data_IF_046575186481
#
_entry.id   IF_046575186481
#
_cell.length_a   1.000
_cell.length_b   1.000
_cell.length_c   1.000
_cell.angle_alpha   90.00
_cell.angle_beta   90.00
_cell.angle_gamma   90.00
#
_symmetry.space_group_name_H-M   'P 1'
#
loop_
_entity.id
_entity.type
_entity.pdbx_description
1 polymer ?
#
# COMPACT_ATOMS: atom_id res chain seq x y z
N UNK A 1 2.03 7.12 49.45
CA UNK A 1 1.50 5.93 48.51
C UNK A 1 0.91 6.40 47.27
N UNK A 2 2.14 6.87 46.51
CA UNK A 2 1.95 7.27 45.00
C UNK A 2 0.93 6.27 44.02
N UNK A 3 0.38 6.30 43.14
CA UNK A 3 0.45 5.06 41.69
C UNK A 3 1.53 5.26 41.31
N UNK A 4 2.15 3.81 40.54
CA UNK A 4 3.10 3.49 39.84
C UNK A 4 2.94 4.43 38.61
N UNK A 5 4.03 4.64 37.70
CA UNK A 5 3.89 5.25 36.33
C UNK A 5 3.34 4.47 35.34
N UNK A 6 2.33 5.08 35.27
CA UNK A 6 1.10 4.28 34.00
C UNK A 6 2.18 4.30 32.63
N UNK A 7 2.61 3.55 31.75
CA UNK A 7 3.24 3.78 30.39
C UNK A 7 1.89 3.23 30.04
N UNK A 8 1.85 4.06 28.57
CA UNK A 8 0.88 3.81 27.45
C UNK A 8 1.90 3.17 26.21
N UNK A 9 1.56 1.80 25.38
CA UNK A 9 2.38 1.71 24.69
C UNK A 9 1.48 1.71 23.28
N UNK A 10 1.63 2.64 22.07
CA UNK A 10 0.88 2.30 21.02
C UNK A 10 1.17 1.77 20.57
N UNK A 11 0.20 0.51 20.03
CA UNK A 11 0.33 -0.58 19.12
C UNK A 11 -0.55 -0.66 17.74
N UNK A 12 0.06 -0.50 16.57
CA UNK A 12 -0.58 -0.42 15.44
C UNK A 12 -1.13 -1.79 14.87
N UNK A 13 -2.46 -1.99 14.84
CA UNK A 13 -3.26 -3.10 14.55
C UNK A 13 -3.18 -3.46 12.78
N UNK A 14 -2.58 -4.74 12.84
CA UNK A 14 -2.62 -4.85 11.21
C UNK A 14 -3.85 -5.04 10.71
N UNK A 15 -3.46 -4.45 9.36
CA UNK A 15 -4.56 -4.16 8.16
C UNK A 15 -4.22 -5.49 7.17
N UNK A 16 -4.95 -5.90 6.63
CA UNK A 16 -5.22 -6.71 5.59
C UNK A 16 -4.28 -6.68 4.83
N UNK A 17 -4.74 -5.82 4.13
CA UNK A 17 -3.71 -5.07 3.21
C UNK A 17 -2.91 -3.99 2.94
N UNK A 18 -2.36 -3.30 4.28
CA UNK A 18 -1.79 -2.06 4.04
C UNK A 18 -0.70 -2.37 5.32
N UNK A 19 0.72 -2.18 5.10
CA UNK A 19 2.19 -2.21 6.01
C UNK A 19 1.93 -0.83 5.99
N UNK A 20 3.03 -0.70 7.30
CA UNK A 20 3.70 0.56 6.94
C UNK A 20 4.76 0.65 7.64
N UNK A 21 5.80 0.91 6.93
CA UNK A 21 7.32 0.76 6.79
C UNK A 21 7.79 2.52 7.19
N UNK A 22 7.93 2.44 8.19
CA UNK A 22 8.14 4.11 8.57
C UNK A 22 7.01 4.81 8.84
N UNK A 23 7.68 5.92 7.91
CA UNK A 23 6.55 7.09 7.02
C UNK A 23 5.84 6.43 5.82
N UNK A 24 6.35 5.93 4.86
CA UNK A 24 5.88 5.06 4.10
C UNK A 24 4.52 3.91 4.41
N UNK A 25 3.92 3.78 3.20
CA UNK A 25 2.88 2.79 3.74
C UNK A 25 3.02 1.89 2.61
N UNK A 26 3.09 0.35 2.32
CA UNK A 26 2.81 -0.40 1.39
C UNK A 26 1.80 -1.08 1.20
N UNK A 27 1.37 -0.98 0.31
CA UNK A 27 0.39 -1.92 -0.15
C UNK A 27 0.32 -3.39 -1.28
N UNK A 28 0.15 -4.14 -0.82
CA UNK A 28 0.46 -5.29 -2.22
C UNK A 28 -0.75 -5.49 -2.71
N UNK A 29 -0.55 -5.50 -3.96
CA UNK A 29 -1.67 -5.56 -5.02
C UNK A 29 -1.55 -6.96 -5.58
N UNK A 30 -2.63 -8.00 -5.45
CA UNK A 30 -2.68 -9.40 -6.03
C UNK A 30 -3.20 -9.07 -7.59
N UNK A 31 -2.74 -9.46 -8.48
CA UNK A 31 -3.52 -9.24 -10.03
C UNK A 31 -3.13 -10.52 -10.69
N UNK A 32 -4.30 -10.90 -11.26
CA UNK A 32 -3.42 -12.04 -12.61
C UNK A 32 -2.90 -11.92 -13.54
N UNK A 33 -2.33 -12.52 -14.29
CA UNK A 33 -1.53 -12.04 -15.61
C UNK A 33 -2.25 -11.17 -16.47
N UNK A 34 -3.81 -11.41 -17.05
CA UNK A 34 -4.37 -11.10 -17.84
C UNK A 34 -4.54 -9.93 -17.50
N UNK A 35 -5.01 -9.26 -16.15
CA UNK A 35 -4.82 -7.92 -15.54
C UNK A 35 -3.46 -7.28 -15.71
N UNK A 36 -2.27 -7.72 -15.51
CA UNK A 36 -1.06 -7.43 -15.62
C UNK A 36 -0.95 -6.49 -17.25
N UNK A 37 -1.35 -7.46 -17.72
CA UNK A 37 -0.92 -7.18 -19.21
C UNK A 37 -2.21 -6.26 -20.08
N UNK A 38 -3.49 -6.41 -19.72
CA UNK A 38 -4.32 -5.76 -20.21
C UNK A 38 -4.70 -4.18 -19.68
N UNK A 39 -3.59 -3.97 -17.87
CA UNK A 39 -4.41 -3.08 -16.75
C UNK A 39 -5.20 -3.25 -16.24
N UNK A 40 -5.29 -2.48 -15.06
CA UNK A 40 -6.29 -2.83 -13.94
C UNK A 40 -6.72 -1.56 -13.45
N UNK A 41 -7.87 -1.31 -12.85
CA UNK A 41 -8.20 -0.04 -12.17
C UNK A 41 -8.10 -0.30 -10.90
N UNK A 42 -6.75 0.08 -9.58
CA UNK A 42 -6.85 -0.46 -8.53
C UNK A 42 -7.90 0.81 -7.68
N UNK A 43 -8.20 0.24 -6.63
CA UNK A 43 -8.72 1.27 -5.49
C UNK A 43 -7.96 0.89 -4.24
N UNK A 44 -7.64 1.91 -3.89
CA UNK A 44 -6.64 2.12 -2.45
C UNK A 44 -6.82 2.22 -1.75
N UNK A 45 -7.88 2.06 -0.20
CA UNK A 45 -8.17 2.94 0.82
C UNK A 45 -7.23 3.48 1.26
N UNK A 46 -7.01 4.20 1.75
CA UNK A 46 -6.39 5.02 2.40
C UNK A 46 -6.65 5.20 3.82
N UNK A 47 -5.60 5.53 4.86
CA UNK A 47 -6.16 5.39 6.33
C UNK A 47 -6.60 6.78 6.82
N UNK A 48 -6.89 8.03 5.88
CA UNK A 48 -7.29 8.95 5.97
C UNK A 48 -9.05 8.73 5.47
N UNK A 49 -9.19 7.67 5.13
CA UNK A 49 -10.62 7.71 4.49
C UNK A 49 -10.44 8.25 2.84
N UNK A 50 -10.00 8.28 2.23
CA UNK A 50 -9.11 8.72 1.01
C UNK A 50 -9.53 7.25 0.57
N UNK A 51 -9.97 7.18 -1.08
CA UNK A 51 -9.41 6.58 -1.77
C UNK A 51 -8.70 6.79 -3.13
N UNK A 52 -7.79 6.26 -3.24
CA UNK A 52 -6.79 6.53 -3.97
C UNK A 52 -7.24 5.34 -5.47
N UNK A 53 -7.59 6.12 -6.35
CA UNK A 53 -7.90 5.44 -7.58
C UNK A 53 -6.24 4.79 -8.51
N UNK A 54 -5.94 3.95 -9.01
CA UNK A 54 -4.74 3.79 -9.73
C UNK A 54 -5.10 2.99 -11.22
N UNK A 55 -4.97 3.37 -12.18
CA UNK A 55 -4.78 2.14 -13.34
C UNK A 55 -3.69 2.31 -14.43
N UNK A 56 -3.37 0.92 -14.03
CA UNK A 56 -2.29 0.65 -14.51
C UNK A 56 -2.08 0.18 -16.24
N UNK A 57 -3.52 0.78 -16.85
CA UNK A 57 -3.53 0.84 -18.60
C UNK A 57 -2.59 1.61 -19.29
N UNK A 58 -1.64 0.87 -20.06
CA UNK A 58 -0.99 1.60 -21.06
C UNK A 58 0.23 1.66 -20.78
N UNK A 59 0.80 2.10 -19.47
CA UNK A 59 2.40 2.66 -19.46
C UNK A 59 2.93 2.19 -18.08
N UNK A 60 1.79 1.72 -17.21
CA UNK A 60 3.07 1.06 -16.11
C UNK A 60 3.49 -0.12 -16.51
N UNK A 61 4.62 -0.69 -16.11
CA UNK A 61 5.04 -2.28 -16.45
C UNK A 61 4.36 -2.69 -15.15
N UNK A 62 3.70 -3.36 -14.95
CA UNK A 62 2.42 -4.31 -14.03
C UNK A 62 3.42 -5.72 -14.05
N UNK A 63 4.55 -6.03 -13.26
CA UNK A 63 5.17 -7.10 -13.61
C UNK A 63 5.28 -7.84 -12.26
N UNK A 64 5.61 -8.90 -12.00
CA UNK A 64 5.55 -9.76 -10.93
C UNK A 64 6.91 -9.33 -10.16
N UNK A 65 6.97 -8.78 -8.49
CA UNK A 65 7.59 -8.00 -8.26
C UNK A 65 8.05 -6.45 -8.17
N UNK A 66 7.36 -5.78 -9.29
CA UNK A 66 7.62 -4.05 -9.89
C UNK A 66 6.36 -3.83 -8.80
N UNK A 67 7.10 -2.31 -8.62
CA UNK A 67 6.55 -1.29 -7.53
C UNK A 67 6.48 -0.48 -8.02
N UNK A 68 5.37 0.86 -7.55
CA UNK A 68 5.29 1.90 -7.99
C UNK A 68 5.28 2.69 -6.65
N UNK A 69 5.93 3.84 -6.85
CA UNK A 69 5.35 4.91 -5.56
C UNK A 69 4.60 6.11 -6.40
N UNK A 70 3.43 6.00 -5.21
CA UNK A 70 2.85 7.58 -4.98
C UNK A 70 3.28 8.49 -4.12
N UNK A 71 3.35 9.66 -4.97
CA UNK A 71 4.05 10.79 -3.51
C UNK A 71 3.07 11.06 -3.21
N UNK A 72 3.25 11.10 -1.36
CA UNK A 72 2.55 12.35 -0.37
C UNK A 72 1.51 11.58 -0.47
N UNK A 73 1.72 10.09 -0.40
CA UNK A 73 0.26 9.27 -0.10
C UNK A 73 0.06 7.86 1.13
N UNK A 74 1.43 8.56 1.77
CA UNK A 74 1.71 7.54 2.92
C UNK A 74 1.44 8.28 3.91
N UNK A 75 1.98 7.96 5.11
CA UNK A 75 1.83 8.13 6.86
C UNK A 75 2.03 9.79 6.51
N UNK A 76 1.35 10.70 7.96
CA UNK A 76 1.74 11.75 8.12
C UNK A 76 2.81 11.91 8.87
N UNK A 77 4.26 12.52 8.02
CA UNK A 77 5.63 12.39 8.89
C UNK A 77 5.18 13.80 9.96
N UNK A 78 6.02 12.81 11.45
CA UNK A 78 6.46 13.65 12.52
C UNK A 78 7.12 14.78 12.14
N UNK A 79 5.99 16.24 12.69
CA UNK A 79 7.07 17.18 12.57
C UNK A 79 6.68 18.12 11.48
N UNK A 80 5.73 18.25 10.51
CA UNK A 80 5.71 19.02 9.36
C UNK A 80 4.35 18.22 8.72
N UNK A 81 4.10 18.95 7.33
CA UNK A 81 2.81 19.14 6.87
C UNK A 81 2.94 17.97 5.69
N UNK A 82 4.29 17.34 5.33
CA UNK A 82 4.73 16.51 4.69
C UNK A 82 4.60 15.31 4.91
N UNK A 83 4.30 14.64 3.85
CA UNK A 83 2.76 13.03 4.24
C UNK A 83 4.68 12.05 3.12
N UNK A 84 4.52 10.57 4.16
CA UNK A 84 5.29 9.91 3.25
C UNK A 84 4.59 9.44 1.74
N UNK A 85 5.14 7.95 1.28
CA UNK A 85 4.63 8.08 -0.22
C UNK A 85 4.30 6.52 -0.14
N UNK A 86 3.33 6.04 -0.89
CA UNK A 86 2.54 5.16 -1.00
C UNK A 86 3.17 3.90 -1.91
N UNK A 87 3.69 3.10 -1.62
CA UNK A 87 4.46 1.82 -2.48
C UNK A 87 3.60 0.85 -2.84
N UNK A 88 3.13 0.54 -3.94
CA UNK A 88 1.71 -0.33 -4.59
C UNK A 88 3.05 -1.49 -4.92
N UNK A 89 2.81 -2.49 -4.40
CA UNK A 89 3.57 -3.94 -4.83
C UNK A 89 2.81 -5.07 -5.64
N UNK A 90 3.03 -5.26 -7.07
CA UNK A 90 2.46 -5.80 -7.83
C UNK A 90 2.89 -7.23 -7.70
N UNK A 91 2.06 -8.00 -7.10
CA UNK A 91 2.17 -9.51 -7.06
C UNK A 91 1.41 -10.50 -8.10
N UNK A 92 2.16 -10.39 -9.43
CA UNK A 92 1.28 -11.18 -10.63
C UNK A 92 1.33 -12.54 -10.15
N UNK A 93 -0.48 -13.15 -9.77
CA UNK A 93 -0.39 -14.82 -9.89
C UNK A 93 -0.61 -15.59 -11.52
N UNK A 94 0.44 -15.91 -11.39
CA UNK A 94 0.69 -16.33 -12.84
C UNK A 94 -0.54 -18.04 -12.79
N UNK A 95 -1.78 -17.50 -13.09
CA UNK A 95 -2.23 -18.64 -13.35
C UNK A 95 -2.04 -19.84 -14.43
N UNK A 96 -1.17 -20.50 -13.82
CA UNK A 96 -1.03 -21.75 -14.89
C UNK A 96 -2.03 -22.05 -15.44
N UNK A 97 -2.76 -21.57 -16.92
CA UNK A 97 -3.62 -21.90 -17.38
C UNK A 97 -3.38 -22.84 -18.24
N UNK A 98 -3.38 -24.18 -18.10
CA UNK A 98 -3.06 -25.30 -18.59
C UNK A 98 -4.55 -25.30 -19.04
N UNK A 99 -4.66 -24.93 -20.46
CA UNK A 99 -5.30 -25.49 -21.60
C UNK A 99 -5.93 -24.88 -22.59
#
# INVERSE_FOLDING_TARGET
EGFPPMTFVLQESPHPFLERDGDDLVWMCSLSARQAERGARLRVPLPDGETLEVCTEGDIPTADGQHMRVKGKGMPIKGGPSRGDLVIIFKVKQDCENQ
#
